data_IF_808856826950
#
_entry.id   IF_808856826950
#
_cell.length_a   1.000
_cell.length_b   1.000
_cell.length_c   1.000
_cell.angle_alpha   90.00
_cell.angle_beta   90.00
_cell.angle_gamma   90.00
#
_symmetry.space_group_name_H-M   'P 1'
#
loop_
_entity.id
_entity.type
_entity.pdbx_description
1 polymer ?
#
# COMPACT_ATOMS: atom_id res chain seq x y z
N UNK A 1 0.32 24.50 -5.48
CA UNK A 1 0.48 24.17 -3.90
C UNK A 1 -0.55 23.80 -3.72
N UNK A 2 -0.59 22.47 -2.65
CA UNK A 2 -1.63 21.55 -2.28
C UNK A 2 -1.77 22.06 -1.19
N UNK A 3 -2.41 21.74 -0.42
CA UNK A 3 -3.45 22.66 0.98
C UNK A 3 -2.43 21.34 1.75
N UNK A 4 -1.71 21.85 2.44
CA UNK A 4 -1.35 21.33 4.08
C UNK A 4 -2.39 20.34 4.85
N UNK A 5 -3.31 20.73 4.93
CA UNK A 5 -4.56 19.70 4.77
C UNK A 5 -5.22 18.35 4.28
N UNK A 6 -4.17 18.17 3.37
CA UNK A 6 -4.91 16.95 2.58
C UNK A 6 -3.27 16.24 2.12
N UNK A 7 -2.30 16.46 3.23
CA UNK A 7 -1.57 14.96 3.04
C UNK A 7 -2.03 14.41 4.17
N UNK A 8 -1.20 12.66 4.13
CA UNK A 8 -1.79 12.10 5.42
C UNK A 8 -0.93 12.17 6.24
N UNK A 9 -1.27 12.14 6.96
CA UNK A 9 -0.85 12.65 8.35
C UNK A 9 0.52 11.59 9.34
N UNK A 10 1.07 10.82 8.38
CA UNK A 10 2.29 10.27 8.25
C UNK A 10 3.13 10.50 9.26
N UNK A 11 3.42 12.02 9.39
CA UNK A 11 4.72 12.42 9.80
C UNK A 11 5.29 12.02 11.17
N UNK A 12 3.95 11.45 12.16
CA UNK A 12 4.42 10.67 13.67
C UNK A 12 5.45 9.66 13.48
N UNK A 13 5.54 8.53 12.37
CA UNK A 13 6.06 7.50 11.75
C UNK A 13 7.43 7.77 12.12
N UNK A 14 8.27 9.30 11.78
CA UNK A 14 9.30 9.46 11.80
C UNK A 14 9.99 9.50 13.50
N UNK A 15 8.83 9.30 14.25
CA UNK A 15 9.58 8.75 15.99
C UNK A 15 9.47 7.34 15.93
N UNK A 16 9.17 6.65 14.83
CA UNK A 16 9.27 5.30 15.41
C UNK A 16 10.21 4.63 14.17
N UNK A 17 11.20 5.39 13.74
CA UNK A 17 12.23 5.31 12.79
C UNK A 17 12.32 5.19 11.45
N UNK A 18 10.95 5.65 10.72
CA UNK A 18 11.08 5.47 9.52
C UNK A 18 10.94 6.69 8.91
N UNK A 19 11.61 6.77 7.32
CA UNK A 19 12.15 8.01 6.37
C UNK A 19 11.03 8.16 5.74
N UNK A 20 10.51 9.37 5.05
CA UNK A 20 9.38 9.96 5.06
C UNK A 20 9.94 10.73 3.76
N UNK A 21 9.75 10.18 2.76
CA UNK A 21 9.99 10.68 1.38
C UNK A 21 8.45 10.92 0.45
N UNK A 22 8.33 12.59 0.53
CA UNK A 22 7.36 13.05 -0.55
C UNK A 22 7.38 13.21 -2.00
N UNK A 23 6.86 12.35 -3.02
CA UNK A 23 6.78 12.18 -3.84
C UNK A 23 5.81 13.26 -5.11
N UNK A 24 6.80 13.81 -6.45
CA UNK A 24 5.85 14.18 -7.23
C UNK A 24 5.34 13.91 -8.02
N UNK A 25 4.42 13.83 -9.38
CA UNK A 25 4.36 13.05 -10.09
C UNK A 25 3.48 14.12 -11.22
N UNK A 26 3.90 13.91 -12.44
CA UNK A 26 2.89 15.19 -13.60
C UNK A 26 1.93 14.48 -13.76
N UNK A 27 1.24 16.14 -13.27
CA UNK A 27 -0.44 16.11 -13.33
C UNK A 27 -0.86 15.47 -15.06
N UNK A 28 -2.11 15.39 -14.96
CA UNK A 28 -2.62 15.56 -16.51
C UNK A 28 -3.04 17.23 -16.24
N UNK A 29 -2.48 17.74 -17.72
CA UNK A 29 -2.26 18.85 -18.24
C UNK A 29 -3.86 18.67 -19.43
N UNK A 30 -4.89 19.61 -19.82
CA UNK A 30 -5.48 19.62 -20.75
C UNK A 30 -4.25 20.31 -21.66
N UNK A 31 -4.38 19.44 -22.80
CA UNK A 31 -3.44 19.18 -24.01
C UNK A 31 -3.43 20.69 -24.57
N UNK A 32 -1.62 21.09 -24.33
CA UNK A 32 -1.25 22.39 -24.39
C UNK A 32 -0.76 21.84 -26.22
N UNK A 33 -0.87 22.37 -27.47
CA UNK A 33 -0.64 22.25 -28.54
C UNK A 33 0.93 20.96 -28.97
N UNK A 34 1.52 21.05 -28.04
CA UNK A 34 2.67 20.49 -27.53
C UNK A 34 3.63 19.19 -26.78
N UNK A 35 2.17 19.18 -25.61
CA UNK A 35 2.77 18.05 -24.37
C UNK A 35 1.38 18.13 -23.62
N UNK A 36 0.41 16.48 -24.17
CA UNK A 36 -0.14 16.27 -23.20
C UNK A 36 0.10 15.48 -22.13
N UNK A 37 0.40 15.08 -20.99
CA UNK A 37 0.54 14.21 -19.78
C UNK A 37 -0.77 13.66 -19.41
N UNK A 38 -0.58 11.99 -20.06
CA UNK A 38 -1.37 11.12 -19.79
C UNK A 38 -1.03 10.00 -19.31
N UNK A 39 -1.64 9.15 -19.02
CA UNK A 39 -1.35 7.63 -18.25
C UNK A 39 -0.90 7.37 -19.47
N UNK A 40 0.55 6.35 -19.13
CA UNK A 40 0.92 5.69 -18.04
C UNK A 40 2.11 6.95 -17.17
N UNK A 41 1.92 8.27 -17.70
CA UNK A 41 3.25 9.12 -16.96
C UNK A 41 3.28 9.15 -15.44
N UNK A 42 2.00 9.25 -14.81
CA UNK A 42 1.92 9.22 -13.42
C UNK A 42 2.29 8.10 -13.02
N UNK A 43 1.98 7.04 -12.86
CA UNK A 43 2.70 5.53 -12.00
C UNK A 43 3.88 5.15 -13.08
N UNK A 44 4.78 5.89 -14.06
CA UNK A 44 6.08 5.91 -14.29
C UNK A 44 7.19 6.99 -13.12
N UNK A 45 6.39 8.01 -12.94
CA UNK A 45 7.18 9.06 -12.39
C UNK A 45 7.14 8.51 -10.84
N UNK A 46 6.05 7.59 -10.55
CA UNK A 46 5.67 6.70 -8.84
C UNK A 46 7.33 5.76 -8.71
N UNK A 47 6.98 5.19 -9.63
CA UNK A 47 7.93 3.96 -9.89
C UNK A 47 9.22 4.25 -9.85
N UNK A 48 9.48 5.05 -10.52
CA UNK A 48 10.68 5.78 -11.00
C UNK A 48 11.44 6.87 -9.54
N UNK A 49 10.57 7.42 -8.53
CA UNK A 49 10.48 7.83 -7.76
C UNK A 49 11.18 6.57 -6.78
N UNK A 50 10.49 5.45 -6.67
CA UNK A 50 11.01 4.11 -5.67
C UNK A 50 12.42 3.56 -6.49
N UNK A 51 12.44 3.70 -7.50
CA UNK A 51 13.84 3.02 -7.92
C UNK A 51 14.74 3.78 -7.48
N UNK A 52 14.61 5.61 -7.50
CA UNK A 52 15.68 6.26 -6.93
C UNK A 52 16.05 6.22 -5.55
N UNK A 53 14.87 5.78 -5.12
CA UNK A 53 15.02 6.05 -3.52
C UNK A 53 15.75 4.73 -3.17
N UNK A 54 15.70 3.47 -3.77
CA UNK A 54 15.98 2.58 -3.35
C UNK A 54 18.08 2.03 -4.25
N UNK A 55 17.74 3.14 -5.06
CA UNK A 55 19.35 3.21 -6.00
C UNK A 55 20.56 3.52 -4.44
N UNK A 56 19.50 4.83 -4.07
CA UNK A 56 20.14 5.64 -3.04
C UNK A 56 20.12 5.57 -1.24
N UNK A 57 19.50 4.46 -1.33
CA UNK A 57 18.91 4.11 -0.20
C UNK A 57 20.59 4.08 1.18
N UNK A 58 21.84 3.93 0.89
CA UNK A 58 23.25 3.90 1.58
C UNK A 58 23.03 5.55 2.15
N UNK A 59 22.93 6.34 0.78
CA UNK A 59 23.04 7.65 0.73
C UNK A 59 21.88 8.45 2.12
N UNK A 60 20.66 8.10 1.94
CA UNK A 60 19.67 8.08 2.82
C UNK A 60 19.64 7.44 4.08
N UNK A 61 20.33 6.54 4.09
CA UNK A 61 20.18 5.92 5.21
C UNK A 61 18.85 5.29 5.68
N UNK A 62 17.98 4.55 4.83
CA UNK A 62 16.84 3.77 4.26
C UNK A 62 17.18 2.56 4.36
N UNK A 63 16.45 1.75 4.36
CA UNK A 63 16.43 0.00 3.84
C UNK A 63 15.93 -0.22 2.49
N UNK A 64 16.77 -0.53 1.56
CA UNK A 64 15.86 -0.65 0.28
C UNK A 64 14.87 -1.84 0.22
N UNK A 65 14.72 -2.59 1.18
CA UNK A 65 13.99 -3.81 1.06
C UNK A 65 12.71 -3.68 1.73
N UNK A 66 12.37 -2.19 2.34
CA UNK A 66 11.29 -1.88 3.55
C UNK A 66 10.88 -0.12 3.64
N UNK A 67 9.96 -0.55 1.65
CA UNK A 67 8.99 1.01 1.67
C UNK A 67 7.31 0.40 1.65
N UNK A 68 7.06 1.44 2.47
CA UNK A 68 5.28 1.29 1.67
C UNK A 68 4.92 3.00 1.11
N UNK A 69 3.85 2.47 0.53
CA UNK A 69 2.95 3.45 -0.33
C UNK A 69 1.81 3.98 0.34
N UNK A 70 1.51 4.89 0.49
CA UNK A 70 0.45 5.98 1.32
C UNK A 70 0.10 7.18 0.84
N UNK A 71 -0.93 6.70 0.16
CA UNK A 71 -1.83 8.00 -0.29
C UNK A 71 -3.62 8.07 0.18
N UNK A 72 -3.98 9.51 -0.95
CA UNK A 72 -5.76 9.71 -0.31
C UNK A 72 -5.77 10.07 -1.81
N UNK A 73 -7.31 9.76 -2.48
CA UNK A 73 -7.88 9.96 -3.36
C UNK A 73 -7.22 9.62 -4.71
N UNK A 74 -6.70 10.41 -5.84
CA UNK A 74 -5.41 10.59 -6.66
C UNK A 74 -4.14 9.63 -6.13
N UNK A 75 -3.85 10.38 -5.06
CA UNK A 75 -2.60 9.27 -4.39
C UNK A 75 -2.85 8.27 -3.75
N UNK A 76 -3.83 8.01 -3.29
CA UNK A 76 -4.60 6.28 -2.73
C UNK A 76 -5.16 5.58 -3.88
N UNK A 77 -5.20 6.24 -5.19
CA UNK A 77 -4.82 5.43 -6.66
C UNK A 77 -3.30 4.99 -7.02
N UNK A 78 -2.70 5.65 -7.27
CA UNK A 78 -1.15 6.01 -7.62
C UNK A 78 -0.58 4.88 -6.78
N UNK A 79 -0.59 4.66 -5.21
CA UNK A 79 -0.20 4.16 -3.93
C UNK A 79 -1.03 2.71 -4.44
N UNK A 80 -2.14 2.48 -4.22
CA UNK A 80 -2.60 1.10 -5.21
C UNK A 80 -1.90 0.28 -6.20
N UNK A 81 -2.23 1.50 -7.37
CA UNK A 81 -1.60 0.97 -8.36
C UNK A 81 0.03 0.28 -8.48
N UNK A 82 0.72 0.90 -7.50
CA UNK A 82 2.13 1.06 -7.27
C UNK A 82 2.82 -0.38 -6.89
N UNK A 83 1.14 -0.79 -5.73
CA UNK A 83 1.77 -2.05 -5.15
C UNK A 83 1.18 -3.60 -6.34
N UNK A 84 -0.08 -3.46 -7.03
CA UNK A 84 -0.13 -4.73 -7.83
C UNK A 84 0.42 -4.23 -9.37
N UNK A 85 1.26 -3.63 -9.45
CA UNK A 85 1.79 -3.36 -10.75
C UNK A 85 3.41 -3.66 -10.74
N UNK A 86 3.99 -4.01 -9.72
CA UNK A 86 5.58 -4.51 -9.20
C UNK A 86 5.69 -5.29 -10.42
N UNK A 87 4.63 -6.50 -11.46
CA UNK A 87 5.25 -7.78 -12.12
C UNK A 87 4.90 -7.05 -13.29
N UNK A 88 4.32 -5.90 -13.69
CA UNK A 88 3.45 -5.37 -15.19
C UNK A 88 4.15 -4.84 -16.33
N UNK A 89 5.55 -5.39 -16.87
CA UNK A 89 6.61 -4.44 -17.61
C UNK A 89 6.12 -3.32 -18.00
N UNK A 90 5.18 -2.94 -18.67
CA UNK A 90 4.18 -1.84 -19.40
C UNK A 90 3.99 -0.85 -18.73
N UNK A 91 3.92 -1.16 -17.33
CA UNK A 91 3.71 0.02 -16.15
C UNK A 91 5.29 0.77 -15.77
N UNK A 92 6.25 -0.24 -16.17
CA UNK A 92 7.14 0.12 -15.22
C UNK A 92 7.91 1.82 -15.66
N UNK A 93 7.61 1.87 -16.96
CA UNK A 93 8.60 3.20 -17.26
C UNK A 93 10.03 3.58 -17.26
N UNK A 94 10.46 4.56 -17.69
CA UNK A 94 12.08 4.67 -17.43
C UNK A 94 12.41 6.00 -16.67
N UNK A 95 11.11 6.57 -16.23
CA UNK A 95 11.51 7.98 -15.82
C UNK A 95 12.38 7.53 -14.24
N UNK A 96 13.06 8.71 -14.64
CA UNK A 96 14.32 8.58 -13.24
C UNK A 96 15.25 7.77 -13.41
N UNK A 97 15.54 6.44 -14.20
CA UNK A 97 16.41 6.10 -14.63
C UNK A 97 16.22 4.27 -13.68
N UNK A 98 17.72 4.08 -13.25
CA UNK A 98 17.59 3.02 -11.72
C UNK A 98 16.76 1.68 -12.20
N UNK A 99 16.99 1.29 -13.57
CA UNK A 99 16.07 0.55 -14.12
C UNK A 99 16.76 -0.93 -13.63
N UNK A 100 17.71 -1.21 -12.76
CA UNK A 100 18.56 -2.25 -12.30
C UNK A 100 17.61 -2.52 -11.09
N UNK A 101 16.99 -1.13 -10.35
CA UNK A 101 15.94 -1.12 -8.89
C UNK A 101 15.07 -2.14 -9.69
N UNK A 102 14.30 -2.65 -8.16
CA UNK A 102 12.82 -3.01 -8.62
C UNK A 102 11.76 -1.92 -8.47
N UNK A 103 10.81 -1.52 -8.73
CA UNK A 103 9.63 -0.26 -7.73
C UNK A 103 8.75 -0.90 -7.40
N UNK A 104 8.60 -2.16 -6.47
CA UNK A 104 7.68 -3.15 -5.96
C UNK A 104 7.65 -2.25 -4.33
N UNK A 105 6.44 -2.33 -3.63
CA UNK A 105 6.96 -1.81 -2.08
C UNK A 105 6.19 -3.13 -1.59
N UNK A 106 6.09 -3.17 -0.24
CA UNK A 106 6.10 -4.31 0.88
C UNK A 106 4.70 -3.89 1.33
N UNK A 107 4.25 -2.74 1.55
CA UNK A 107 2.54 -2.07 2.41
C UNK A 107 2.16 -1.61 1.69
N UNK A 108 0.76 -1.08 1.03
CA UNK A 108 0.40 -0.28 0.87
C UNK A 108 -0.89 0.27 1.97
N UNK A 109 -1.37 1.70 1.76
CA UNK A 109 -2.17 2.22 2.41
C UNK A 109 -3.06 3.13 1.51
N UNK A 110 -4.27 2.60 1.07
CA UNK A 110 -5.13 3.47 0.03
C UNK A 110 -6.23 4.08 0.70
N UNK A 111 -6.20 5.36 0.84
CA UNK A 111 -7.33 6.28 1.72
C UNK A 111 -8.13 6.58 0.49
N UNK A 112 -9.05 5.90 0.09
CA UNK A 112 -10.54 6.42 -0.60
C UNK A 112 -10.05 6.93 -1.98
N UNK A 113 -8.81 6.08 -2.59
CA UNK A 113 -8.74 5.87 -3.67
C UNK A 113 -9.54 5.11 -5.09
N UNK A 114 -9.65 5.83 -6.03
CA UNK A 114 -10.22 5.05 -7.53
C UNK A 114 -9.62 4.18 -8.04
N UNK A 115 -10.59 3.37 -7.84
CA UNK A 115 -9.90 1.22 -8.30
C UNK A 115 -9.66 1.18 -9.72
N UNK A 116 -11.19 1.75 -9.74
CA UNK A 116 -11.51 1.16 -11.32
C UNK A 116 -12.90 2.17 -12.31
N UNK A 117 -11.58 2.60 -13.33
CA UNK A 117 -12.48 3.65 -14.14
C UNK A 117 -13.66 3.51 -14.51
N UNK A 118 -13.76 2.39 -15.03
CA UNK A 118 -14.60 1.80 -15.76
C UNK A 118 -16.02 1.73 -15.01
N UNK A 119 -16.02 1.99 -13.30
CA UNK A 119 -17.68 1.75 -12.25
C UNK A 119 -17.26 3.13 -11.61
N UNK A 120 -17.06 3.67 -11.56
CA UNK A 120 -16.82 5.31 -11.01
C UNK A 120 -18.26 5.48 -11.28
N UNK A 121 -19.03 5.97 -12.65
CA UNK A 121 -20.18 6.22 -13.02
C UNK A 121 -20.57 8.35 -12.71
N UNK A 122 -21.47 8.51 -13.25
CA UNK A 122 -21.74 9.68 -12.41
C UNK A 122 -21.24 10.97 -13.44
N UNK A 123 -20.62 11.32 -12.29
CA UNK A 123 -20.14 13.38 -13.46
C UNK A 123 -18.06 12.60 -13.69
N UNK A 124 -18.06 11.43 -13.45
CA UNK A 124 -16.64 10.83 -13.97
C UNK A 124 -16.81 10.28 -14.92
N UNK A 125 -17.88 10.28 -15.55
CA UNK A 125 -17.91 9.87 -17.12
C UNK A 125 -17.82 11.02 -18.01
N UNK A 126 -18.05 12.13 -17.46
CA UNK A 126 -18.25 13.50 -18.33
C UNK A 126 -16.84 13.29 -18.87
N UNK A 127 -16.61 14.24 -20.32
CA UNK A 127 -15.36 14.50 -20.63
C UNK A 127 -14.17 15.19 -20.23
N UNK A 128 -14.52 16.14 -19.55
CA UNK A 128 -14.08 16.83 -18.13
C UNK A 128 -13.46 16.18 -17.45
N UNK A 129 -13.84 15.14 -16.94
CA UNK A 129 -13.81 14.60 -15.55
C UNK A 129 -12.23 14.12 -15.16
N UNK A 130 -11.63 14.49 -14.25
CA UNK A 130 -9.89 13.68 -14.09
C UNK A 130 -9.75 12.75 -14.40
N UNK A 131 -10.77 11.44 -14.54
CA UNK A 131 -10.15 10.11 -15.17
C UNK A 131 -10.70 9.87 -17.31
N UNK A 132 -11.09 11.06 -17.48
CA UNK A 132 -11.36 10.88 -19.10
C UNK A 132 -10.00 11.92 -19.21
N UNK A 133 -9.83 12.83 -18.46
CA UNK A 133 -8.43 13.39 -19.26
C UNK A 133 -7.05 12.79 -18.66
N UNK A 134 -7.26 11.57 -17.73
CA UNK A 134 -6.21 10.83 -17.47
C UNK A 134 -5.86 9.79 -18.50
N UNK A 135 -6.72 9.09 -19.24
CA UNK A 135 -6.86 8.34 -20.07
C UNK A 135 -6.91 8.81 -21.49
N UNK A 136 -7.27 10.09 -21.66
CA UNK A 136 -7.52 11.53 -22.84
C UNK A 136 -8.28 10.67 -23.76
N UNK A 137 -9.27 10.72 -22.98
CA UNK A 137 -10.91 9.72 -23.33
C UNK A 137 -12.09 9.86 -22.92
N UNK A 138 -13.00 9.97 -23.24
CA UNK A 138 -14.38 10.43 -22.93
C UNK A 138 -14.65 8.95 -22.36
N UNK A 139 -14.81 8.70 -21.19
CA UNK A 139 -15.07 7.70 -20.25
C UNK A 139 -16.41 7.29 -20.62
N UNK A 140 -17.46 8.11 -20.50
CA UNK A 140 -18.79 8.29 -20.90
C UNK A 140 -18.87 7.32 -22.33
N UNK A 141 -18.15 7.55 -23.41
CA UNK A 141 -18.28 7.41 -24.69
C UNK A 141 -17.57 5.79 -24.50
N UNK A 142 -16.92 5.83 -23.68
CA UNK A 142 -15.79 4.24 -24.14
C UNK A 142 -17.04 3.11 -23.04
N UNK A 143 -17.74 3.76 -22.31
CA UNK A 143 -18.21 2.78 -21.70
C UNK A 143 -19.56 2.17 -22.36
N UNK A 144 -20.10 3.05 -23.12
CA UNK A 144 -21.13 3.10 -23.95
C UNK A 144 -20.79 1.88 -25.11
N UNK A 145 -19.54 1.97 -25.42
CA UNK A 145 -18.75 1.12 -26.42
C UNK A 145 -17.53 0.25 -25.99
N UNK A 146 -17.51 -0.19 -24.69
CA UNK A 146 -16.94 -1.16 -24.10
C UNK A 146 -16.61 -2.63 -25.23
N UNK A 147 -17.34 -2.93 -25.97
CA UNK A 147 -18.03 -4.15 -26.65
C UNK A 147 -17.45 -3.96 -28.01
N UNK A 148 -17.21 -2.56 -28.53
CA UNK A 148 -16.78 -2.20 -29.83
C UNK A 148 -15.85 -3.23 -30.33
N UNK A 149 -15.73 -3.63 -31.42
CA UNK A 149 -14.22 -4.37 -31.98
C UNK A 149 -13.48 -3.12 -32.31
N UNK A 150 -14.18 -2.07 -33.01
CA UNK A 150 -13.82 -1.52 -33.89
C UNK A 150 -12.47 -0.44 -33.10
N UNK A 151 -11.35 0.05 -33.67
CA UNK A 151 -10.70 1.17 -32.79
C UNK A 151 -11.34 2.44 -33.22
N UNK A 152 -11.33 3.29 -31.98
CA UNK A 152 -9.81 3.33 -31.05
C UNK A 152 -10.51 2.38 -29.54
N UNK A 153 -11.92 1.90 -29.48
CA UNK A 153 -12.40 1.22 -28.63
C UNK A 153 -11.15 -0.17 -27.86
N UNK A 154 -10.98 -0.94 -28.35
CA UNK A 154 -10.25 -1.83 -27.55
C UNK A 154 -9.16 -1.18 -27.02
N UNK A 155 -8.03 -0.04 -27.92
CA UNK A 155 -6.84 0.11 -27.14
C UNK A 155 -7.06 0.83 -25.96
N UNK A 156 -8.59 2.14 -26.03
CA UNK A 156 -9.17 3.03 -24.48
C UNK A 156 -8.92 2.11 -23.63
N UNK A 157 -10.62 1.23 -23.87
CA UNK A 157 -10.00 -0.03 -22.74
C UNK A 157 -9.00 -0.75 -21.94
N UNK A 158 -7.69 -1.02 -22.57
CA UNK A 158 -7.05 -1.27 -22.54
C UNK A 158 -6.38 -0.44 -21.78
N UNK A 159 -6.00 0.67 -22.40
CA UNK A 159 -5.35 1.93 -21.23
C UNK A 159 -5.80 1.96 -20.16
N UNK A 160 -7.50 2.26 -19.84
CA UNK A 160 -8.18 2.52 -19.13
C UNK A 160 -8.02 1.24 -17.73
N UNK A 161 -8.17 0.24 -17.81
CA UNK A 161 -7.48 -1.33 -17.58
C UNK A 161 -6.69 -0.94 -16.66
N UNK A 162 -5.69 -0.59 -17.78
CA UNK A 162 -4.25 -0.49 -17.08
C UNK A 162 -4.17 0.54 -15.93
N UNK A 163 -4.79 1.95 -16.30
CA UNK A 163 -4.57 2.68 -15.38
C UNK A 163 -5.47 2.20 -14.04
N UNK A 164 -6.27 0.97 -13.83
CA UNK A 164 -7.03 0.77 -12.61
C UNK A 164 -6.67 -0.15 -11.61
N UNK A 165 -6.23 0.26 -10.61
CA UNK A 165 -5.78 -0.96 -9.79
C UNK A 165 -6.19 -2.29 -9.66
N UNK A 166 -8.07 -2.29 -9.87
CA UNK A 166 -8.30 -3.89 -9.20
C UNK A 166 -8.07 -4.80 -10.70
N UNK A 167 -7.87 -4.67 -11.76
CA UNK A 167 -7.41 -5.45 -12.86
C UNK A 167 -5.88 -5.77 -13.02
N UNK A 168 -5.40 -5.47 -11.65
CA UNK A 168 -3.86 -5.94 -11.75
C UNK A 168 -3.53 -6.96 -10.49
N UNK A 169 -4.72 -6.96 -9.63
CA UNK A 169 -4.27 -7.80 -8.32
C UNK A 169 -3.99 -9.25 -8.49
N UNK A 170 -2.88 -9.45 -7.92
CA UNK A 170 -2.32 -11.17 -7.70
C UNK A 170 -1.58 -11.33 -6.55
N UNK A 171 -1.98 -12.80 -6.06
CA UNK A 171 -1.89 -13.05 -4.84
C UNK A 171 -0.07 -12.73 -4.45
N UNK A 172 0.56 -12.21 -5.60
CA UNK A 172 2.36 -12.15 -4.87
C UNK A 172 1.98 -10.34 -4.42
N UNK A 173 0.72 -9.98 -4.22
CA UNK A 173 1.31 -8.48 -4.38
C UNK A 173 1.17 -8.30 -2.49
N UNK A 174 1.66 -6.79 -2.28
CA UNK A 174 1.96 -6.82 -0.81
C UNK A 174 0.72 -6.13 -0.21
N UNK A 175 0.43 -6.99 1.26
CA UNK A 175 -0.59 -6.66 2.02
C UNK A 175 -1.10 -4.84 1.92
N UNK A 176 -2.52 -4.52 2.09
CA UNK A 176 -3.46 -3.75 1.63
C UNK A 176 -3.70 -3.08 3.24
N UNK A 177 -3.85 -1.82 3.50
CA UNK A 177 -4.89 -1.06 4.22
C UNK A 177 -5.57 -0.37 3.32
N UNK A 178 -7.19 -0.82 3.81
CA UNK A 178 -7.84 0.59 2.98
C UNK A 178 -8.59 1.24 3.57
N UNK A 179 -9.00 2.50 3.24
CA UNK A 179 -10.25 3.05 4.33
C UNK A 179 -10.74 4.21 3.38
N UNK A 180 -12.06 3.86 3.38
CA UNK A 180 -13.03 5.23 2.83
C UNK A 180 -14.49 5.30 3.59
N UNK A 181 -14.72 6.68 3.61
CA UNK A 181 -15.85 6.84 3.98
C UNK A 181 -17.28 6.35 3.22
N UNK A 182 -18.30 6.44 3.75
CA UNK A 182 -19.65 5.56 3.41
C UNK A 182 -19.95 6.92 2.18
N UNK A 183 -20.02 8.05 2.99
CA UNK A 183 -20.78 9.87 2.52
C UNK A 183 -19.48 9.89 1.65
N UNK A 184 -19.16 9.69 0.94
CA UNK A 184 -17.82 10.33 0.06
C UNK A 184 -18.92 10.50 -1.28
N UNK A 185 -18.98 12.03 -1.60
CA UNK A 185 -19.44 12.22 -2.83
C UNK A 185 -18.71 12.53 -4.15
N UNK A 186 -17.30 12.45 -3.78
CA UNK A 186 -16.14 12.47 -4.89
C UNK A 186 -15.52 11.39 -5.49
N UNK A 187 -15.18 10.41 -4.50
CA UNK A 187 -14.77 8.77 -5.40
C UNK A 187 -16.02 8.28 -4.53
N UNK A 188 -16.67 7.12 -5.34
CA UNK A 188 -17.42 6.19 -4.94
C UNK A 188 -17.02 5.47 -3.79
N UNK A 189 -18.00 4.86 -2.86
CA UNK A 189 -17.36 3.89 -1.57
C UNK A 189 -17.04 2.51 -2.89
N UNK A 190 -18.00 1.94 -3.65
CA UNK A 190 -17.85 1.20 -3.94
C UNK A 190 -16.16 0.69 -4.81
N UNK A 191 -15.87 2.17 -5.15
CA UNK A 191 -14.32 1.83 -5.60
C UNK A 191 -13.35 0.90 -4.64
N UNK A 192 -13.27 1.65 -3.19
CA UNK A 192 -12.47 0.73 -2.14
C UNK A 192 -13.07 -0.53 -1.72
N UNK A 193 -14.62 -0.86 -2.06
CA UNK A 193 -15.07 -2.30 -1.60
C UNK A 193 -14.54 -3.49 -2.75
N UNK A 194 -14.65 -2.81 -4.67
CA UNK A 194 -14.31 -3.49 -5.15
C UNK A 194 -12.85 -4.00 -5.46
N UNK A 195 -11.93 -2.94 -4.74
CA UNK A 195 -10.60 -3.43 -4.76
C UNK A 195 -10.56 -4.37 -3.40
N UNK A 196 -10.72 -4.13 -2.44
CA UNK A 196 -11.28 -5.24 -0.96
C UNK A 196 -11.26 -5.92 -1.80
N UNK A 197 -12.68 -6.45 -2.97
CA UNK A 197 -12.72 -7.77 -2.63
C UNK A 197 -12.25 -8.81 -3.73
N UNK A 198 -11.37 -7.91 -4.69
CA UNK A 198 -10.37 -8.67 -5.98
C UNK A 198 -9.27 -8.64 -4.83
N UNK A 199 -8.98 -8.13 -4.14
CA UNK A 199 -7.04 -8.53 -3.10
C UNK A 199 -7.53 -10.14 -2.42
N UNK A 200 -9.04 -9.91 -1.61
CA UNK A 200 -9.58 -11.06 -0.66
C UNK A 200 -9.43 -12.46 -1.87
N UNK A 201 -9.93 -12.18 -2.84
CA UNK A 201 -10.11 -13.15 -4.01
C UNK A 201 -9.00 -13.53 -4.29
N UNK A 202 -8.03 -12.77 -4.26
CA UNK A 202 -6.65 -13.41 -4.65
C UNK A 202 -5.92 -13.64 -3.69
N UNK A 203 -6.40 -13.60 -2.07
CA UNK A 203 -5.81 -14.29 -0.85
C UNK A 203 -4.97 -13.03 -0.72
N UNK A 204 -4.80 -11.89 -1.39
CA UNK A 204 -3.75 -11.28 -0.59
C UNK A 204 -3.90 -10.32 0.72
N UNK A 205 -3.60 -10.23 1.59
CA UNK A 205 -4.03 -9.87 3.31
C UNK A 205 -3.95 -8.03 3.07
N UNK A 206 -5.26 -8.42 3.39
CA UNK A 206 -6.39 -6.64 2.96
C UNK A 206 -6.63 -6.10 4.68
N UNK A 207 -6.84 -4.92 4.92
CA UNK A 207 -7.84 -4.43 6.47
C UNK A 207 -8.26 -3.16 5.97
N UNK A 208 -9.10 -3.32 5.89
CA UNK A 208 -10.31 -3.07 5.26
C UNK A 208 -11.53 -1.98 6.43
N UNK A 209 -11.51 -0.74 6.55
CA UNK A 209 -11.99 0.50 7.21
C UNK A 209 -13.34 0.99 6.48
N UNK A 210 -14.48 0.43 6.87
CA UNK A 210 -15.60 1.46 6.88
C UNK A 210 -15.59 2.17 7.45
N UNK A 211 -15.92 4.13 7.07
CA UNK A 211 -15.90 5.33 8.05
C UNK A 211 -17.13 5.78 7.73
N UNK A 212 -18.16 5.00 8.85
CA UNK A 212 -19.51 5.43 8.52
C UNK A 212 -19.74 6.79 8.58
N UNK A 213 -20.89 7.23 7.70
CA UNK A 213 -21.38 8.76 7.29
C UNK A 213 -20.24 9.89 7.14
N UNK A 214 -19.00 9.20 6.71
CA UNK A 214 -17.63 10.23 6.62
C UNK A 214 -17.46 10.51 5.02
N UNK A 215 -16.97 12.06 5.03
CA UNK A 215 -17.21 12.67 3.46
C UNK A 215 -15.79 11.96 2.55
N UNK A 216 -15.25 12.94 1.95
CA UNK A 216 -14.00 12.32 0.65
C UNK A 216 -12.74 13.92 1.80
N UNK A 217 -12.34 13.11 3.08
CA UNK A 217 -11.67 13.55 4.02
C UNK A 217 -11.01 12.70 4.63
N UNK A 218 -9.50 13.22 5.34
CA UNK A 218 -8.66 12.50 5.91
C UNK A 218 -9.12 12.44 7.32
N UNK A 219 -10.01 13.54 7.80
CA UNK A 219 -10.34 13.60 9.42
C UNK A 219 -10.32 12.66 10.23
N UNK A 220 -11.34 11.55 9.60
CA UNK A 220 -12.16 10.62 10.17
C UNK A 220 -11.51 9.18 9.98
N UNK A 221 -10.59 9.47 9.25
CA UNK A 221 -9.73 7.99 8.63
C UNK A 221 -9.20 7.63 9.98
N UNK A 222 -9.19 6.31 10.16
CA UNK A 222 -8.28 5.17 11.47
C UNK A 222 -6.97 5.68 11.47
N UNK A 223 -6.55 6.60 11.56
CA UNK A 223 -5.22 6.87 11.63
C UNK A 223 -3.92 5.98 12.41
N UNK A 224 -4.72 5.75 13.73
CA UNK A 224 -3.71 4.72 14.61
C UNK A 224 -3.54 3.63 14.05
N UNK A 225 -4.47 2.81 13.36
CA UNK A 225 -4.54 1.56 12.48
C UNK A 225 -3.51 1.84 11.29
N UNK A 226 -3.61 2.77 10.56
CA UNK A 226 -2.21 3.22 9.73
C UNK A 226 -1.29 2.86 10.00
N UNK A 227 -0.46 3.61 11.10
CA UNK A 227 0.39 3.36 11.79
C UNK A 227 0.69 2.31 12.67
N UNK A 228 -0.44 1.44 12.86
CA UNK A 228 0.07 0.12 13.16
C UNK A 228 -0.04 -0.86 12.46
N UNK A 229 -0.56 -0.77 11.20
CA UNK A 229 -0.30 -1.42 9.83
C UNK A 229 0.72 -1.61 9.63
N UNK A 230 1.55 -0.19 9.00
CA UNK A 230 2.69 0.08 8.78
C UNK A 230 3.73 -0.34 9.70
N UNK A 231 3.72 0.06 10.60
CA UNK A 231 4.95 -0.54 11.72
C UNK A 231 4.91 -2.05 12.07
N UNK A 232 4.38 -2.96 11.76
CA UNK A 232 3.78 -4.16 11.75
C UNK A 232 4.35 -4.53 10.58
N UNK A 233 3.82 -4.05 9.08
CA UNK A 233 4.17 -4.63 8.22
C UNK A 233 5.51 -4.53 7.57
N UNK A 234 5.80 -3.10 8.16
CA UNK A 234 7.50 -2.66 7.95
C UNK A 234 8.23 -3.05 9.22
N UNK A 235 7.78 -3.61 9.98
CA UNK A 235 8.55 -3.96 11.36
C UNK A 235 9.94 -4.24 10.46
N UNK A 236 11.52 -3.79 11.19
CA UNK A 236 12.44 -4.27 10.79
C UNK A 236 12.36 -6.18 11.42
N UNK A 237 12.44 -6.91 10.36
CA UNK A 237 13.22 -8.01 10.96
C UNK A 237 13.88 -8.03 11.63
N UNK A 238 14.18 -7.92 12.75
CA UNK A 238 15.00 -7.62 13.86
C UNK A 238 16.24 -8.41 13.19
N UNK A 239 17.42 -7.13 12.67
CA UNK A 239 18.67 -7.73 12.42
C UNK A 239 18.73 -8.36 13.43
N UNK A 240 19.07 -9.55 13.48
CA UNK A 240 19.47 -10.14 14.72
C UNK A 240 20.39 -9.88 15.55
N UNK A 241 19.91 -9.28 16.52
CA UNK A 241 20.52 -8.20 17.57
C UNK A 241 21.12 -9.66 18.20
N UNK A 242 22.44 -9.89 18.20
CA UNK A 242 23.66 -10.44 18.48
C UNK A 242 23.09 -10.84 20.36
N UNK A 243 22.35 -12.06 20.54
CA UNK A 243 22.21 -12.75 21.69
C UNK A 243 20.55 -11.88 22.10
N UNK A 244 19.82 -11.83 21.62
CA UNK A 244 18.86 -11.41 21.32
C UNK A 244 17.74 -13.11 20.64
N UNK A 245 17.64 -13.72 21.28
CA UNK A 245 17.18 -15.58 21.32
C UNK A 245 15.90 -15.60 20.85
N UNK A 246 15.34 -14.90 21.38
CA UNK A 246 13.30 -15.11 21.31
C UNK A 246 13.08 -14.44 20.43
N UNK A 247 14.03 -13.32 19.67
CA UNK A 247 13.28 -11.99 18.38
C UNK A 247 12.46 -11.17 18.83
N UNK A 248 12.73 -10.72 19.88
CA UNK A 248 11.20 -9.36 20.39
C UNK A 248 11.81 -8.30 20.34
N UNK A 249 13.30 -8.01 20.06
CA UNK A 249 13.85 -6.72 19.71
C UNK A 249 14.40 -6.53 21.48
N UNK A 250 14.54 -7.35 22.72
CA UNK A 250 15.50 -6.99 23.40
C UNK A 250 16.69 -8.06 23.89
N UNK A 251 17.15 -7.66 24.83
CA UNK A 251 17.96 -8.61 25.32
C UNK A 251 18.26 -8.70 26.95
N UNK A 252 16.84 -10.16 27.27
CA UNK A 252 16.74 -9.99 29.05
C UNK A 252 16.97 -11.51 29.37
N UNK A 253 16.18 -11.39 30.64
CA UNK A 253 16.97 -13.01 31.25
C UNK A 253 15.89 -14.00 30.49
N UNK A 254 15.31 -13.70 29.38
CA UNK A 254 14.41 -14.71 28.51
C UNK A 254 15.48 -15.36 27.06
N UNK A 255 16.16 -14.52 26.80
CA UNK A 255 17.21 -14.72 25.95
C UNK A 255 18.12 -15.61 26.90
N UNK A 256 18.82 -15.35 27.71
CA UNK A 256 20.00 -16.04 28.57
C UNK A 256 19.11 -17.40 28.73
N UNK A 257 17.77 -17.68 29.40
CA UNK A 257 17.45 -18.67 29.48
C UNK A 257 17.72 -19.41 28.32
N UNK A 258 16.74 -19.18 27.08
CA UNK A 258 17.09 -19.87 25.74
C UNK A 258 18.50 -20.20 25.41
N UNK A 259 19.62 -19.14 25.55
CA UNK A 259 20.71 -19.53 25.43
C UNK A 259 21.57 -20.64 26.75
N UNK A 260 20.77 -20.31 28.06
CA UNK A 260 21.54 -21.72 28.92
C UNK A 260 21.07 -22.86 28.71
N UNK A 261 19.57 -23.21 28.20
CA UNK A 261 19.08 -24.32 27.81
C UNK A 261 19.63 -24.76 26.89
N UNK A 262 20.35 -24.26 25.93
CA UNK A 262 21.24 -24.84 24.95
C UNK A 262 22.80 -24.89 24.67
N UNK A 263 23.17 -25.02 26.15
CA UNK A 263 24.63 -24.79 26.39
C UNK A 263 25.32 -26.03 26.38
N UNK A 264 25.56 -26.70 25.25
CA UNK A 264 26.73 -28.06 24.92
C UNK A 264 25.93 -28.30 24.06
N UNK A 265 24.80 -28.05 23.27
CA UNK A 265 24.48 -28.65 21.93
C UNK A 265 25.15 -27.74 20.38
N UNK A 266 25.83 -28.92 20.02
CA UNK A 266 26.60 -28.28 18.95
C UNK A 266 26.04 -28.42 18.12
N UNK A 267 25.04 -27.65 17.23
CA UNK A 267 24.15 -27.71 16.16
C UNK A 267 23.59 -26.40 15.86
N UNK A 268 23.37 -25.82 15.11
CA UNK A 268 22.63 -24.69 14.70
C UNK A 268 21.28 -24.27 15.24
N UNK A 269 20.99 -23.16 15.70
CA UNK A 269 19.95 -22.83 16.80
C UNK A 269 18.81 -23.18 16.30
N UNK A 270 17.77 -24.13 16.17
CA UNK A 270 16.61 -24.70 15.78
C UNK A 270 15.88 -23.13 15.09
N UNK A 271 15.03 -23.07 14.08
CA UNK A 271 14.48 -22.32 13.69
C UNK A 271 13.22 -22.31 14.91
N UNK A 272 12.46 -21.22 15.13
CA UNK A 272 11.34 -21.37 15.61
C UNK A 272 9.87 -22.21 15.66
N UNK A 273 10.38 -23.69 15.86
CA UNK A 273 8.95 -24.48 15.96
C UNK A 273 7.71 -24.10 16.78
N UNK A 274 6.74 -24.17 15.97
CA UNK A 274 5.43 -23.55 16.74
C UNK A 274 5.28 -24.73 18.07
N UNK A 275 5.51 -24.20 18.90
CA UNK A 275 5.85 -25.26 20.23
C UNK A 275 4.20 -24.91 20.72
N UNK A 276 3.42 -25.23 20.20
CA UNK A 276 1.98 -25.31 21.17
C UNK A 276 2.09 -25.41 22.78
N UNK A 277 2.10 -24.28 23.41
CA UNK A 277 2.59 -24.26 24.54
C UNK A 277 0.88 -24.44 25.90
N UNK A 278 0.39 -25.53 25.72
CA UNK A 278 -0.41 -26.37 26.43
C UNK A 278 0.36 -25.58 28.17
N UNK A 279 -0.61 -24.54 28.37
CA UNK A 279 -0.10 -24.52 29.82
C UNK A 279 -1.07 -24.39 30.72
N UNK A 280 -1.38 -25.74 31.23
CA UNK A 280 -3.01 -25.74 32.07
C UNK A 280 -2.60 -25.07 33.38
N UNK A 281 -3.61 -23.89 33.42
CA UNK A 281 -3.92 -23.30 34.33
C UNK A 281 -4.08 -23.85 35.47
N UNK A 282 -3.64 -24.79 36.89
CA UNK A 282 -3.98 -24.84 37.69
C UNK A 282 -3.98 -23.91 38.79
N UNK A 283 -5.12 -23.61 39.28
CA UNK A 283 -5.60 -22.69 40.06
C UNK A 283 -5.32 -23.06 41.69
N UNK A 284 -4.36 -22.53 42.63
CA UNK A 284 -4.91 -23.41 43.91
C UNK A 284 -5.00 -22.24 44.95
N UNK A 285 -6.18 -22.24 45.69
CA UNK A 285 -6.86 -21.37 46.13
C UNK A 285 -5.95 -21.77 48.29
N UNK A 286 -5.31 -20.45 48.49
CA UNK A 286 -4.54 -20.72 49.59
C UNK A 286 -5.36 -20.77 50.81
N UNK A 287 -5.18 -21.73 51.48
CA UNK A 287 -6.03 -21.47 52.76
C UNK A 287 -5.18 -20.95 54.04
N UNK A 288 -6.54 -20.17 54.35
CA UNK A 288 -5.73 -19.75 55.52
C UNK A 288 -5.99 -20.35 57.29
N UNK A 289 -4.90 -20.22 57.78
CA UNK A 289 -5.32 -21.08 58.85
C UNK A 289 -5.05 -20.16 60.18
N UNK A 290 -6.00 -19.52 60.74
CA UNK A 290 -5.86 -18.69 62.14
C UNK A 290 -5.05 -18.64 63.18
N UNK A 291 -4.63 -17.37 63.57
CA UNK A 291 -5.21 -17.78 64.99
C UNK A 291 -6.38 -16.81 65.63
#
# INVERSE_FOLDING_TARGET
MSDPNNSVPILPLLDHGFAIARIEYRLTTESDLFNSVRFPAQIHDVKGAVRFLRANAENYNIDPERFAAVGSSAGGHLAALLGVSANHPQLEGNTGGNLNQPSNVQAVVDLFGPSNLLTMGGWHDQPDSPESRLIDWDLGDLKHNLENPNPPYPLIATITRDASPVYHVDPTDPPFFIAHGTADTTVPYTQSTELNDALVAANVPVDFHTVNDDRHTIMDMPLEAVFDFITTTLAPQALPIPADANLDGKVDLLDLSILASNFGVTGSIPEPASATLISLGLLATRRRRSA
#
